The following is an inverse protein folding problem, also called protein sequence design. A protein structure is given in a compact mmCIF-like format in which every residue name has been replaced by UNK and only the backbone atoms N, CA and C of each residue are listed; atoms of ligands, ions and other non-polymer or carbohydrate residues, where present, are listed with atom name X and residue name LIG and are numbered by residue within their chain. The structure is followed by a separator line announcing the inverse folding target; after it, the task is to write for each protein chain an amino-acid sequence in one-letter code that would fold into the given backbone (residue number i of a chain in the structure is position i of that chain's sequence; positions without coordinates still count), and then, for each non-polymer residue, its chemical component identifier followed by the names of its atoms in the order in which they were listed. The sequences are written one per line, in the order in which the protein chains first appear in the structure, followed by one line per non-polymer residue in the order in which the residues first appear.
data_IF_062913290826
#
_entry.id   IF_062913290826
#
_cell.length_a   1.000
_cell.length_b   1.000
_cell.length_c   1.000
_cell.angle_alpha   90.00
_cell.angle_beta   90.00
_cell.angle_gamma   90.00
#
_symmetry.space_group_name_H-M   'P 1'
#
loop_
_entity.id
_entity.type
_entity.pdbx_description
1 polymer ?
#
# COMPACT_ATOMS: atom_id res chain seq x y z
N UNK A 1 -19.60 13.06 28.26
CA UNK A 1 -19.43 12.44 27.42
C UNK A 1 -19.42 14.26 26.32
N UNK A 2 -17.97 14.49 26.04
CA UNK A 2 -18.34 15.86 24.77
C UNK A 2 -18.37 15.46 23.73
N UNK A 3 -19.53 16.10 22.95
CA UNK A 3 -20.05 15.72 21.73
C UNK A 3 -18.86 16.61 20.48
N UNK A 4 -18.24 17.75 20.92
CA UNK A 4 -17.21 18.30 20.19
C UNK A 4 -15.98 17.61 19.77
N UNK A 5 -15.56 16.55 20.66
CA UNK A 5 -14.52 15.94 20.15
C UNK A 5 -14.87 14.53 20.02
N UNK A 6 -13.99 13.62 19.23
CA UNK A 6 -14.45 12.55 18.28
C UNK A 6 -13.35 11.39 19.16
N UNK A 7 -13.56 10.44 19.75
CA UNK A 7 -12.68 9.71 20.34
C UNK A 7 -12.78 8.66 19.99
N UNK A 8 -10.79 8.34 19.38
CA UNK A 8 -10.74 7.13 18.95
C UNK A 8 -10.69 6.25 20.30
N UNK A 9 -11.32 5.06 19.56
CA UNK A 9 -11.78 3.87 20.45
C UNK A 9 -10.68 3.33 20.28
N UNK A 10 -9.27 2.76 19.68
CA UNK A 10 -8.03 2.33 19.32
C UNK A 10 -7.60 2.48 18.21
N UNK A 11 -6.29 2.70 18.04
CA UNK A 11 -5.27 2.94 16.64
C UNK A 11 -5.70 1.73 16.19
N UNK A 12 -6.11 0.32 16.40
CA UNK A 12 -6.21 -0.97 15.60
C UNK A 12 -7.68 -0.65 14.62
N UNK A 13 -8.62 -0.30 15.67
CA UNK A 13 -9.93 -0.02 15.13
C UNK A 13 -10.42 1.18 14.53
N UNK A 14 -9.27 2.31 14.12
CA UNK A 14 -9.36 3.19 13.24
C UNK A 14 -8.87 2.96 12.12
N UNK A 15 -6.98 1.87 11.90
CA UNK A 15 -6.52 1.83 11.05
C UNK A 15 -7.50 0.85 10.42
N UNK A 16 -8.60 -0.38 10.67
CA UNK A 16 -9.13 -1.16 10.22
C UNK A 16 -10.57 -0.72 9.19
N UNK A 17 -11.35 0.23 10.22
CA UNK A 17 -12.27 0.88 9.46
C UNK A 17 -11.94 1.46 8.05
N UNK A 18 -10.60 2.53 8.40
CA UNK A 18 -10.14 3.35 7.44
C UNK A 18 -9.40 2.40 6.12
N UNK A 19 -8.98 0.90 6.76
CA UNK A 19 -8.77 0.20 5.27
C UNK A 19 -9.93 0.05 4.56
N UNK A 20 -11.02 -0.66 5.40
CA UNK A 20 -12.32 -0.91 4.52
C UNK A 20 -12.85 -0.21 3.88
N UNK A 21 -12.79 1.06 4.22
CA UNK A 21 -13.69 1.78 3.74
C UNK A 21 -12.88 2.11 2.39
N UNK A 22 -11.27 2.26 2.33
CA UNK A 22 -10.89 2.63 1.13
C UNK A 22 -10.74 1.49 0.49
N UNK A 23 -10.78 0.15 0.61
CA UNK A 23 -11.40 -0.89 -0.09
C UNK A 23 -12.95 -0.29 -0.97
N UNK A 24 -13.72 -0.51 -0.16
CA UNK A 24 -15.15 0.37 -0.77
C UNK A 24 -15.23 1.28 -1.58
N UNK A 25 -14.44 2.24 -1.14
CA UNK A 25 -14.56 3.38 -2.16
C UNK A 25 -13.57 2.81 -3.59
N UNK A 26 -12.61 2.02 -3.49
CA UNK A 26 -11.96 1.72 -4.58
C UNK A 26 -12.98 0.69 -5.61
N UNK A 27 -13.52 -0.01 -5.16
CA UNK A 27 -14.46 -1.17 -5.34
C UNK A 27 -15.60 -0.53 -5.87
N UNK A 28 -16.27 0.94 -5.16
CA UNK A 28 -17.35 1.79 -6.00
C UNK A 28 -16.82 2.38 -6.83
N UNK A 29 -15.19 2.62 -7.24
CA UNK A 29 -14.85 3.33 -8.41
C UNK A 29 -14.40 2.55 -9.62
N UNK A 30 -14.17 0.98 -9.02
CA UNK A 30 -13.91 0.27 -10.45
C UNK A 30 -15.20 -0.23 -10.66
N UNK A 31 -16.37 -0.39 -10.07
CA UNK A 31 -17.97 -0.53 -10.82
C UNK A 31 -18.22 0.01 -12.07
N UNK A 32 -17.41 1.44 -12.19
CA UNK A 32 -17.87 2.33 -13.39
C UNK A 32 -17.08 1.98 -14.27
N UNK A 33 -17.69 1.75 -15.48
CA UNK A 33 -17.42 1.40 -16.65
C UNK A 33 -16.73 2.26 -17.10
N UNK A 34 -16.72 3.85 -17.41
CA UNK A 34 -15.82 4.58 -17.84
C UNK A 34 -14.83 5.62 -16.76
N UNK A 35 -13.73 5.96 -17.19
CA UNK A 35 -12.62 6.25 -16.59
C UNK A 35 -13.68 7.99 -16.06
N UNK A 36 -12.71 8.45 -15.15
CA UNK A 36 -13.24 10.19 -14.64
C UNK A 36 -12.98 11.33 -15.83
N UNK A 37 -11.76 11.11 -16.70
CA UNK A 37 -11.59 11.70 -17.65
C UNK A 37 -12.03 11.74 -19.16
N UNK A 38 -12.81 10.40 -19.05
CA UNK A 38 -13.79 9.90 -20.36
C UNK A 38 -14.86 10.81 -20.16
N UNK A 39 -15.48 10.93 -18.35
CA UNK A 39 -17.06 11.78 -18.49
C UNK A 39 -16.41 12.67 -18.26
N UNK A 40 -15.10 13.19 -18.11
CA UNK A 40 -14.84 14.98 -18.42
C UNK A 40 -15.08 15.28 -20.14
N UNK A 41 -14.51 14.62 -20.49
CA UNK A 41 -14.54 14.52 -22.51
C UNK A 41 -16.18 14.11 -22.78
N UNK A 42 -16.37 13.69 -22.63
CA UNK A 42 -18.27 13.31 -22.87
C UNK A 42 -19.00 14.44 -22.65
N UNK A 43 -18.66 15.20 -21.08
CA UNK A 43 -19.46 16.49 -20.94
C UNK A 43 -19.27 17.79 -21.46
N UNK A 44 -18.01 17.55 -21.86
CA UNK A 44 -17.50 19.11 -23.13
C UNK A 44 -18.03 18.91 -24.70
N UNK A 45 -19.35 17.90 -24.65
CA UNK A 45 -19.40 17.55 -26.33
C UNK A 45 -20.83 18.36 -26.18
N UNK A 46 -20.99 19.17 -27.26
CA UNK A 46 -21.70 19.79 -27.70
C UNK A 46 -23.20 19.29 -27.80
N UNK A 47 -23.32 17.53 -28.51
CA UNK A 47 -24.66 17.24 -29.36
C UNK A 47 -25.19 16.29 -28.05
N UNK A 48 -24.78 16.04 -26.72
CA UNK A 48 -25.53 15.37 -25.89
C UNK A 48 -26.43 16.20 -25.61
N UNK A 49 -27.75 15.33 -25.41
CA UNK A 49 -29.18 15.88 -24.92
C UNK A 49 -29.04 16.09 -23.76
N UNK A 50 -29.96 16.92 -22.59
CA UNK A 50 -30.19 17.31 -21.82
C UNK A 50 -30.36 16.39 -20.57
N UNK A 51 -30.71 15.34 -20.75
CA UNK A 51 -31.10 13.91 -19.68
C UNK A 51 -29.43 13.52 -19.71
N UNK A 52 -28.87 13.12 -20.92
CA UNK A 52 -27.47 12.14 -20.98
C UNK A 52 -26.45 13.13 -20.21
N UNK A 53 -26.54 14.54 -20.45
CA UNK A 53 -25.64 15.20 -19.96
C UNK A 53 -25.71 15.19 -18.32
N UNK A 54 -27.36 15.23 -18.49
CA UNK A 54 -27.16 15.12 -16.87
C UNK A 54 -26.57 14.10 -16.25
N UNK A 55 -26.87 12.65 -16.76
CA UNK A 55 -26.40 11.55 -16.72
C UNK A 55 -24.81 11.52 -16.17
N UNK A 56 -23.93 12.03 -16.93
CA UNK A 56 -22.42 12.37 -17.18
C UNK A 56 -22.25 13.42 -16.12
N UNK A 57 -22.66 14.23 -15.99
CA UNK A 57 -22.20 15.18 -14.56
C UNK A 57 -22.50 14.69 -13.44
N UNK A 58 -23.70 13.67 -12.74
CA UNK A 58 -24.02 12.44 -12.05
C UNK A 58 -22.71 11.45 -11.43
N UNK A 59 -23.01 10.62 -12.54
CA UNK A 59 -21.20 10.15 -12.50
C UNK A 59 -20.08 10.65 -12.31
N UNK A 60 -19.94 11.93 -13.08
CA UNK A 60 -18.55 12.83 -12.93
C UNK A 60 -18.92 12.94 -11.15
N UNK A 61 -19.32 13.72 -10.62
CA UNK A 61 -19.57 14.24 -9.42
C UNK A 61 -19.75 12.94 -8.38
N UNK A 62 -20.03 11.90 -8.59
CA UNK A 62 -19.55 10.68 -7.67
C UNK A 62 -18.57 9.94 -7.67
N UNK A 63 -17.94 9.82 -9.01
CA UNK A 63 -16.32 9.30 -8.49
C UNK A 63 -15.60 10.33 -7.93
N UNK A 64 -15.83 12.00 -8.29
CA UNK A 64 -15.05 12.53 -7.87
C UNK A 64 -15.20 12.50 -6.08
N UNK A 65 -16.31 12.70 -5.63
CA UNK A 65 -16.54 12.38 -4.35
C UNK A 65 -15.66 11.12 -3.66
N UNK A 66 -15.85 10.22 -4.32
CA UNK A 66 -15.30 8.91 -3.85
C UNK A 66 -13.86 9.06 -3.77
N UNK A 67 -12.81 9.67 -5.11
CA UNK A 67 -11.93 9.88 -5.13
C UNK A 67 -11.47 10.79 -4.09
N UNK A 68 -11.96 11.61 -3.50
CA UNK A 68 -11.30 13.29 -2.64
C UNK A 68 -11.95 12.23 -1.34
N UNK A 69 -12.72 11.60 -1.23
CA UNK A 69 -12.90 10.47 -0.24
C UNK A 69 -11.84 9.69 0.21
N UNK A 70 -11.10 9.04 -0.82
CA UNK A 70 -10.10 8.37 -0.41
C UNK A 70 -8.72 8.99 -0.41
N UNK A 71 -8.77 9.99 -0.47
CA UNK A 71 -7.96 11.29 -0.52
C UNK A 71 -7.68 11.33 0.96
N UNK A 72 -8.89 11.58 1.92
CA UNK A 72 -8.94 12.05 3.17
C UNK A 72 -9.17 10.96 3.71
N UNK A 73 -9.10 10.05 3.34
CA UNK A 73 -9.06 8.39 4.04
C UNK A 73 -7.41 7.71 4.62
N UNK A 74 -6.65 8.17 3.13
CA UNK A 74 -5.12 8.43 2.98
C UNK A 74 -4.61 9.26 4.41
N UNK A 75 -5.13 10.68 4.37
CA UNK A 75 -4.65 11.80 4.59
C UNK A 75 -4.43 11.30 6.76
N UNK A 76 -5.76 10.39 6.83
CA UNK A 76 -6.39 9.88 8.19
C UNK A 76 -5.24 8.47 8.75
N UNK A 77 -4.86 7.65 7.61
CA UNK A 77 -4.36 6.75 7.61
C UNK A 77 -2.88 6.90 7.77
N UNK A 78 -2.14 8.50 6.90
CA UNK A 78 -0.85 8.08 6.59
C UNK A 78 -0.17 8.41 8.14
N UNK A 79 -0.65 8.74 9.66
CA UNK A 79 0.18 8.72 10.58
C UNK A 79 0.41 7.53 11.40
N UNK A 80 -1.53 7.05 10.88
CA UNK A 80 -1.34 5.39 11.57
C UNK A 80 -1.00 4.02 11.48
N UNK A 81 -0.46 4.76 9.50
CA UNK A 81 0.88 3.97 8.85
C UNK A 81 2.25 4.17 9.39
N UNK A 82 2.12 4.99 9.83
CA UNK A 82 3.48 5.18 11.00
C UNK A 82 4.60 6.17 9.52
N UNK A 83 3.61 7.55 9.59
CA UNK A 83 4.42 8.68 9.29
C UNK A 83 4.65 10.14 9.60
N UNK A 84 5.76 10.30 10.45
CA UNK A 84 5.77 11.21 11.72
C UNK A 84 5.31 12.20 11.08
N UNK A 85 4.13 13.41 11.61
CA UNK A 85 4.30 14.46 11.95
C UNK A 85 5.20 15.11 13.19
N UNK A 86 6.51 15.70 12.97
CA UNK A 86 6.96 16.62 13.05
C UNK A 86 7.55 16.50 14.90
N UNK A 87 6.78 15.55 15.80
CA UNK A 87 7.07 15.01 16.94
C UNK A 87 7.29 13.67 17.23
N UNK A 88 8.44 13.67 17.63
CA UNK A 88 9.29 12.02 17.37
C UNK A 88 8.60 11.08 18.80
N UNK A 89 8.23 9.90 17.85
CA UNK A 89 9.05 8.30 18.68
C UNK A 89 8.50 7.67 17.69
N UNK A 90 9.28 6.54 17.06
CA UNK A 90 9.56 5.98 16.15
C UNK A 90 9.28 4.58 16.13
N UNK A 91 8.64 4.00 15.52
CA UNK A 91 8.23 2.68 14.99
C UNK A 91 8.27 2.30 13.05
N UNK A 92 9.14 2.18 12.39
CA UNK A 92 9.59 2.69 11.31
C UNK A 92 8.80 0.97 10.54
N UNK A 93 7.36 1.41 9.49
CA UNK A 93 6.80 0.10 9.22
C UNK A 93 7.39 0.28 7.86
N UNK A 94 8.32 0.33 7.38
CA UNK A 94 9.63 -0.39 5.93
C UNK A 94 10.70 -0.64 6.93
N UNK A 95 10.96 -1.11 8.33
CA UNK A 95 12.39 -1.33 8.56
C UNK A 95 12.40 -2.91 8.03
N UNK A 96 11.94 -3.55 7.82
CA UNK A 96 12.21 -4.98 7.12
C UNK A 96 12.06 -4.28 5.29
N UNK A 97 11.62 -3.62 4.55
CA UNK A 97 11.97 -3.36 3.71
C UNK A 97 13.40 -2.52 3.38
N UNK A 98 13.91 -1.56 4.02
CA UNK A 98 15.28 -0.96 4.00
C UNK A 98 16.21 -1.69 4.65
N UNK A 99 16.17 -3.03 5.40
CA UNK A 99 16.54 -4.20 5.60
C UNK A 99 17.22 -5.11 4.58
N UNK A 100 15.82 -5.58 3.69
CA UNK A 100 16.45 -6.22 2.21
C UNK A 100 17.04 -5.28 2.20
N UNK A 101 16.54 -4.05 1.17
CA UNK A 101 17.56 -3.17 0.19
C UNK A 101 18.85 -2.70 1.03
N UNK A 102 19.47 -2.80 2.71
CA UNK A 102 20.59 -2.69 2.58
C UNK A 102 21.32 -4.02 2.75
N UNK A 103 20.65 -5.04 3.23
CA UNK A 103 21.34 -6.38 2.72
C UNK A 103 22.14 -6.75 1.16
N UNK A 104 20.78 -5.83 0.22
CA UNK A 104 21.30 -6.07 -1.11
C UNK A 104 22.21 -5.06 -1.55
N UNK A 105 22.67 -4.19 -0.73
CA UNK A 105 23.69 -3.04 -1.04
C UNK A 105 25.24 -3.27 0.05
N UNK A 106 24.83 -4.21 1.21
CA UNK A 106 26.11 -4.64 1.08
C UNK A 106 26.42 -6.48 0.84
N UNK A 107 25.64 -6.59 -0.15
CA UNK A 107 25.69 -8.10 -1.14
C UNK A 107 27.58 -7.96 -2.04
N UNK A 108 27.60 -6.65 -2.43
CA UNK A 108 28.74 -6.06 -3.30
C UNK A 108 29.87 -6.15 -2.27
N UNK A 109 29.83 -6.20 -0.87
CA UNK A 109 30.83 -6.00 0.00
C UNK A 109 31.46 -7.45 0.76
N UNK A 110 30.51 -8.45 0.65
CA UNK A 110 31.14 -9.85 1.15
C UNK A 110 30.91 -11.03 0.39
N UNK A 111 31.91 -10.89 -0.75
CA UNK A 111 32.00 -11.92 -2.05
C UNK A 111 32.98 -13.22 -1.59
N UNK A 112 33.64 -12.58 -0.51
CA UNK A 112 34.92 -14.46 0.22
C UNK A 112 33.45 -14.71 1.67
N UNK A 113 32.49 -14.32 1.59
CA UNK A 113 31.57 -14.99 2.72
C UNK A 113 31.05 -15.90 1.97
N UNK A 114 30.13 -15.91 0.72
CA UNK A 114 29.41 -16.08 -0.06
C UNK A 114 30.79 -17.30 -0.77
N UNK A 115 31.68 -17.11 -1.62
CA UNK A 115 32.71 -18.10 -1.97
C UNK A 115 33.14 -19.25 -0.84
N UNK A 116 32.87 -19.14 0.05
CA UNK A 116 33.41 -19.49 0.76
C UNK A 116 32.12 -20.87 1.40
N UNK A 117 31.26 -20.16 1.64
CA UNK A 117 29.77 -21.11 1.65
C UNK A 117 29.75 -21.38 0.56
N UNK A 118 29.77 -21.46 -0.61
CA UNK A 118 29.71 -22.15 -1.73
C UNK A 118 31.09 -23.76 -2.08
N UNK A 119 31.89 -23.14 -1.56
CA UNK A 119 33.20 -23.94 -1.87
C UNK A 119 32.79 -24.88 -0.56
N UNK A 120 32.74 -24.79 0.79
CA UNK A 120 32.30 -25.45 1.78
C UNK A 120 31.06 -26.30 1.19
N UNK A 121 29.78 -26.04 0.89
CA UNK A 121 28.80 -27.05 0.17
C UNK A 121 29.61 -27.81 -0.93
N UNK A 122 30.37 -27.13 -1.72
CA UNK A 122 30.94 -28.31 -2.79
C UNK A 122 32.07 -29.05 -2.50
N UNK A 123 32.69 -28.78 -0.98
CA UNK A 123 33.39 -29.85 -0.31
C UNK A 123 32.59 -30.68 0.41
N UNK A 124 30.82 -30.65 0.62
CA UNK A 124 30.19 -31.75 1.28
C UNK A 124 30.70 -31.89 2.83
N UNK A 125 31.17 -30.62 3.24
CA UNK A 125 31.17 -30.22 4.87
C UNK A 125 29.99 -30.19 5.70
N UNK A 126 28.50 -29.91 4.94
CA UNK A 126 27.58 -29.79 5.39
C UNK A 126 26.43 -31.18 5.01
N UNK A 127 27.27 -32.00 4.24
CA UNK A 127 26.37 -33.34 4.03
C UNK A 127 26.61 -33.57 5.32
N UNK A 128 25.17 -34.46 5.40
CA UNK A 128 24.98 -35.87 7.06
C UNK A 128 25.95 -36.67 6.86
N UNK A 129 26.30 -37.58 7.92
CA UNK A 129 27.38 -38.50 8.07
C UNK A 129 27.28 -39.95 7.67
N UNK A 130 25.39 -40.15 7.31
CA UNK A 130 24.88 -41.37 7.04
C UNK A 130 25.47 -41.86 5.78
N UNK A 131 26.58 -41.03 4.71
CA UNK A 131 26.64 -41.84 3.57
C UNK A 131 28.53 -41.57 3.80
N UNK A 132 28.90 -41.77 4.58
CA UNK A 132 30.42 -41.72 5.45
C UNK A 132 30.58 -43.36 4.88
N UNK A 133 31.17 -44.05 4.22
CA UNK A 133 31.78 -45.63 4.48
C UNK A 133 32.94 -45.30 5.71
N UNK A 134 32.67 -46.53 6.78
CA UNK A 134 33.21 -46.90 7.92
C UNK A 134 34.66 -47.03 7.50
N UNK A 135 36.13 -46.16 7.78
CA UNK A 135 37.15 -46.79 8.09
C UNK A 135 37.78 -46.03 6.76
#
# INVERSE_FOLDING_TARGET
VNFEQDVVISQMNEYEVLQLLMGDCRESLAAYKTSLEEDTKLNQQPDLSGRERLAVRLRLAEKTILSQTMDAVRRRLAPIRGIPTKSGKMANPNADIIEVFDFIDELPKKPAQLIDGFKRWARGEFDPDWNKPNK
#
